data_IF_683601164769
#
_entry.id   IF_683601164769
#
_cell.length_a   1.000
_cell.length_b   1.000
_cell.length_c   1.000
_cell.angle_alpha   90.00
_cell.angle_beta   90.00
_cell.angle_gamma   90.00
#
_symmetry.space_group_name_H-M   'P 1'
#
loop_
_entity.id
_entity.type
_entity.pdbx_description
1 polymer ?
#
# COMPACT_ATOMS: atom_id res chain seq x y z
N UNK A 1 4.51 -5.41 -6.48
CA UNK A 1 5.12 -4.47 -6.37
C UNK A 1 6.07 -5.36 -5.21
N UNK A 2 7.60 -5.22 -5.84
CA UNK A 2 8.63 -5.38 -5.01
C UNK A 2 8.82 -4.89 -3.60
N UNK A 3 8.84 -5.61 -2.60
CA UNK A 3 8.91 -4.87 -1.12
C UNK A 3 10.21 -4.24 -1.27
N UNK A 4 10.21 -3.19 -0.62
CA UNK A 4 11.76 -1.92 -0.66
C UNK A 4 12.07 -1.65 0.79
N UNK A 5 13.15 -1.76 0.78
CA UNK A 5 13.39 -1.43 2.38
C UNK A 5 13.68 0.21 2.20
N UNK A 6 13.00 0.79 2.98
CA UNK A 6 13.49 2.50 2.69
C UNK A 6 15.14 2.39 3.44
N UNK A 7 16.24 3.00 2.00
CA UNK A 7 17.23 3.69 2.56
C UNK A 7 17.51 4.86 3.55
N UNK A 8 18.42 4.33 4.26
CA UNK A 8 18.91 5.85 5.27
C UNK A 8 19.49 6.90 4.07
N UNK A 9 19.00 8.47 4.71
CA UNK A 9 19.82 9.45 4.25
C UNK A 9 21.31 9.20 4.10
N UNK A 10 21.93 8.60 5.09
CA UNK A 10 23.45 8.93 5.33
C UNK A 10 23.92 7.46 4.85
N UNK A 11 22.97 6.29 4.21
CA UNK A 11 24.01 5.58 4.01
C UNK A 11 25.23 5.17 2.96
N UNK A 12 25.84 4.08 3.42
CA UNK A 12 27.59 4.37 2.67
C UNK A 12 27.68 2.95 1.84
N UNK A 13 28.26 3.39 0.74
CA UNK A 13 28.64 2.22 -0.39
C UNK A 13 29.94 1.86 -0.25
N UNK A 14 31.12 2.27 0.27
CA UNK A 14 32.38 2.70 0.31
C UNK A 14 33.17 1.58 1.49
N UNK A 15 32.06 1.32 2.49
CA UNK A 15 32.76 0.67 3.49
C UNK A 15 32.32 -0.87 3.61
N UNK A 16 31.02 -0.96 3.13
CA UNK A 16 30.27 -2.19 2.72
C UNK A 16 30.79 -3.00 1.39
N UNK A 17 31.44 -4.44 2.28
CA UNK A 17 31.27 -5.53 1.10
C UNK A 17 30.26 -6.42 0.67
N UNK A 18 28.97 -5.65 1.01
CA UNK A 18 27.71 -6.40 0.95
C UNK A 18 27.13 -6.31 -0.64
N UNK A 19 25.81 -7.06 -0.26
CA UNK A 19 25.07 -6.83 -1.38
C UNK A 19 25.55 -5.68 -2.74
N UNK A 20 25.90 -6.17 -4.18
CA UNK A 20 26.25 -5.14 -5.21
C UNK A 20 24.81 -4.79 -5.61
N UNK A 21 23.34 -5.42 -5.30
CA UNK A 21 22.55 -4.66 -5.74
C UNK A 21 21.86 -3.68 -4.82
N UNK A 22 22.32 -3.51 -3.72
CA UNK A 22 22.14 -2.99 -2.29
C UNK A 22 22.97 -1.39 -2.62
N UNK A 23 23.95 -1.46 -2.92
CA UNK A 23 24.86 -0.60 -3.20
C UNK A 23 24.66 0.43 -4.45
N UNK A 24 23.93 -0.28 -5.50
CA UNK A 24 23.14 0.09 -6.67
C UNK A 24 22.00 0.89 -5.85
N UNK A 25 21.54 0.58 -5.08
CA UNK A 25 20.07 1.00 -4.74
C UNK A 25 20.53 2.00 -3.74
N UNK A 26 21.68 2.00 -3.00
CA UNK A 26 21.87 3.47 -2.33
C UNK A 26 22.58 4.69 -2.75
N UNK A 27 23.37 4.30 -4.46
CA UNK A 27 23.59 5.35 -5.31
C UNK A 27 22.60 6.09 -6.09
N UNK A 28 21.46 5.22 -6.72
CA UNK A 28 20.05 5.73 -7.14
C UNK A 28 19.17 6.61 -5.74
N UNK A 29 19.38 6.35 -4.70
CA UNK A 29 18.66 6.82 -3.92
C UNK A 29 19.31 8.05 -3.19
N UNK A 30 20.65 8.01 -3.36
CA UNK A 30 21.42 9.52 -3.44
C UNK A 30 21.30 10.58 -4.62
N UNK A 31 21.39 9.82 -6.01
CA UNK A 31 21.05 10.70 -6.66
C UNK A 31 19.83 11.07 -7.06
N UNK A 32 18.91 10.57 -6.55
CA UNK A 32 17.48 10.53 -7.31
C UNK A 32 17.00 11.08 -6.06
N UNK A 33 17.19 11.49 -4.72
CA UNK A 33 17.10 11.92 -3.26
C UNK A 33 15.31 11.01 -3.11
N UNK A 34 14.82 11.09 -1.92
CA UNK A 34 14.00 10.82 -0.96
C UNK A 34 12.45 10.35 -2.26
N UNK A 35 12.54 11.76 -2.85
CA UNK A 35 10.91 12.09 -3.28
C UNK A 35 10.62 10.49 -4.53
N UNK A 36 11.90 11.64 -5.53
CA UNK A 36 11.77 10.64 -6.96
C UNK A 36 11.99 9.46 -6.86
N UNK A 37 12.93 8.53 -5.83
CA UNK A 37 13.36 7.10 -5.62
C UNK A 37 12.06 6.59 -5.20
N UNK A 38 11.07 7.05 -3.80
CA UNK A 38 10.25 6.68 -3.49
C UNK A 38 8.92 6.17 -4.31
N UNK A 39 8.46 7.08 -5.30
CA UNK A 39 7.56 6.93 -6.48
C UNK A 39 7.85 5.82 -7.04
N UNK A 40 9.47 6.12 -7.93
CA UNK A 40 9.55 4.91 -8.97
C UNK A 40 9.93 3.86 -8.22
N UNK A 41 10.13 3.53 -6.95
CA UNK A 41 10.17 2.14 -6.32
C UNK A 41 8.55 1.65 -5.43
N UNK A 42 7.67 2.55 -5.86
CA UNK A 42 6.69 2.85 -4.84
C UNK A 42 6.82 1.90 -3.63
N UNK A 43 7.46 2.92 -3.09
CA UNK A 43 7.64 2.60 -1.71
C UNK A 43 6.92 3.48 -1.04
N UNK A 44 5.99 2.97 0.17
CA UNK A 44 5.28 3.55 0.81
C UNK A 44 3.51 3.24 0.17
N UNK A 45 3.39 2.50 -1.23
CA UNK A 45 2.22 1.79 -1.56
C UNK A 45 1.51 0.82 -0.98
N UNK A 46 2.58 0.22 -0.36
CA UNK A 46 2.62 -1.05 0.45
C UNK A 46 1.38 -1.01 0.89
N UNK A 47 1.47 0.38 1.96
CA UNK A 47 0.41 0.50 3.30
C UNK A 47 -0.94 1.21 3.01
N UNK A 48 -1.30 1.80 1.74
CA UNK A 48 -2.68 2.57 1.46
C UNK A 48 -2.73 1.24 0.57
N UNK A 49 -2.31 0.53 0.11
CA UNK A 49 -2.98 -0.57 -0.76
C UNK A 49 -3.40 -1.40 -0.28
N UNK A 50 -3.01 -1.70 0.97
CA UNK A 50 -3.45 -3.35 1.62
C UNK A 50 -4.05 -2.96 3.10
N UNK A 51 -3.27 -2.16 3.86
CA UNK A 51 -3.71 -1.35 4.80
C UNK A 51 -4.74 -0.92 5.30
N UNK A 52 -4.42 0.04 3.81
CA UNK A 52 -5.35 1.66 3.87
C UNK A 52 -7.05 1.39 4.05
N UNK A 53 -7.46 0.30 2.80
CA UNK A 53 -7.89 0.18 2.21
C UNK A 53 -9.07 -1.35 3.44
N UNK A 54 -8.11 -1.96 4.17
CA UNK A 54 -8.38 -2.39 5.32
C UNK A 54 -9.08 -1.97 6.86
N UNK A 55 -8.25 -1.00 6.84
CA UNK A 55 -9.08 -0.28 8.21
C UNK A 55 -9.76 0.62 7.66
N UNK A 56 -9.71 1.63 6.50
CA UNK A 56 -11.27 2.01 6.27
C UNK A 56 -12.34 1.57 5.98
N UNK A 57 -12.30 0.08 5.60
CA UNK A 57 -13.37 -1.45 5.51
C UNK A 57 -13.78 -1.40 6.80
N UNK A 58 -12.98 -1.55 7.56
CA UNK A 58 -13.25 -1.84 9.24
C UNK A 58 -14.18 -0.66 10.11
N UNK A 59 -13.30 0.79 9.93
CA UNK A 59 -14.45 1.70 10.08
C UNK A 59 -15.72 1.90 9.67
N UNK A 60 -15.66 1.37 8.21
CA UNK A 60 -17.03 1.59 7.75
C UNK A 60 -18.06 1.23 8.42
N UNK A 61 -17.89 -0.60 8.40
CA UNK A 61 -18.59 -1.53 8.27
C UNK A 61 -18.59 -2.45 9.95
N UNK A 62 -17.31 -1.86 10.81
CA UNK A 62 -17.06 -2.39 11.67
C UNK A 62 -15.78 -4.15 11.31
N UNK A 63 -15.46 -4.08 12.49
CA UNK A 63 -14.01 -5.47 12.41
C UNK A 63 -15.09 -7.07 12.84
N UNK A 64 -16.46 -6.77 13.90
CA UNK A 64 -16.83 -8.23 14.09
C UNK A 64 -17.43 -8.45 12.74
N UNK A 65 -17.54 -9.72 12.41
CA UNK A 65 -19.21 -10.54 12.03
C UNK A 65 -20.32 -10.85 13.19
N UNK A 66 -21.20 -11.24 12.27
CA UNK A 66 -22.54 -11.47 13.06
C UNK A 66 -22.40 -13.42 12.79
N UNK A 67 -22.21 -13.62 11.73
CA UNK A 67 -21.94 -15.22 11.78
C UNK A 67 -21.35 -16.28 12.36
N UNK A 68 -22.19 -17.20 12.42
CA UNK A 68 -21.54 -18.11 13.26
C UNK A 68 -21.27 -19.45 12.34
N UNK A 69 -21.46 -19.68 11.50
CA UNK A 69 -20.47 -20.16 10.35
C UNK A 69 -19.67 -19.97 9.54
N UNK A 70 -18.55 -20.28 8.91
CA UNK A 70 -17.34 -20.57 8.57
C UNK A 70 -18.06 -19.78 7.02
N UNK A 71 -18.65 -20.22 5.96
CA UNK A 71 -19.67 -19.90 4.77
C UNK A 71 -20.07 -18.69 5.20
N UNK A 72 -20.71 -18.01 6.48
CA UNK A 72 -21.40 -16.49 6.59
C UNK A 72 -20.35 -15.81 6.71
N UNK A 73 -19.43 -16.28 7.67
CA UNK A 73 -17.97 -15.41 8.02
C UNK A 73 -17.41 -14.72 6.86
N UNK A 74 -17.14 -15.66 5.77
CA UNK A 74 -16.64 -15.94 4.45
C UNK A 74 -17.34 -14.26 3.35
N UNK A 75 -18.94 -14.60 3.34
CA UNK A 75 -19.62 -14.04 2.52
C UNK A 75 -19.86 -12.62 3.10
N UNK A 76 -20.10 -12.12 4.99
CA UNK A 76 -20.09 -10.89 5.37
C UNK A 76 -18.74 -10.48 4.66
N UNK A 77 -17.58 -10.91 4.85
CA UNK A 77 -16.16 -10.06 4.76
C UNK A 77 -16.16 -9.46 3.45
N UNK A 78 -16.50 -10.71 2.36
CA UNK A 78 -16.48 -10.32 1.20
C UNK A 78 -17.80 -9.45 0.53
N UNK A 79 -18.92 -9.57 1.34
CA UNK A 79 -20.10 -8.50 0.77
C UNK A 79 -19.42 -6.84 1.32
N UNK A 80 -18.40 -6.51 2.32
CA UNK A 80 -18.00 -5.55 2.45
C UNK A 80 -17.22 -5.13 2.22
N UNK A 81 -15.99 -5.55 1.41
CA UNK A 81 -15.18 -5.24 0.75
C UNK A 81 -15.60 -4.82 -0.63
N UNK A 82 -16.90 -5.64 -1.02
CA UNK A 82 -17.38 -5.39 -2.53
C UNK A 82 -17.75 -4.24 -2.35
N UNK A 83 -18.80 -3.96 -1.74
CA UNK A 83 -19.99 -2.22 -1.02
C UNK A 83 -18.56 -1.43 -0.70
N UNK A 84 -17.73 -1.62 -0.13
CA UNK A 84 -16.67 -0.73 -0.47
C UNK A 84 -16.36 -0.14 -1.41
N UNK A 85 -15.52 -1.33 -2.53
CA UNK A 85 -15.04 -0.95 -3.54
C UNK A 85 -15.99 -0.35 -4.46
N UNK A 86 -17.18 -0.50 -4.88
CA UNK A 86 -18.13 -0.18 -5.21
C UNK A 86 -18.71 1.04 -4.93
N UNK A 87 -18.73 1.71 -3.73
CA UNK A 87 -18.78 3.58 -3.50
C UNK A 87 -17.78 3.49 -3.92
N UNK A 88 -16.86 3.38 -4.08
CA UNK A 88 -15.37 4.06 -4.18
C UNK A 88 -15.71 4.46 -5.63
N UNK A 89 -16.06 3.90 -6.02
CA UNK A 89 -15.96 3.47 -7.95
C UNK A 89 -16.99 4.63 -8.16
N UNK A 90 -18.08 4.74 -7.87
CA UNK A 90 -19.55 6.19 -8.19
C UNK A 90 -19.25 6.82 -7.23
N UNK A 91 -18.12 7.32 -6.79
CA UNK A 91 -17.91 8.71 -5.95
C UNK A 91 -16.81 8.99 -6.90
N UNK A 92 -15.66 8.10 -7.44
CA UNK A 92 -14.79 8.37 -8.41
C UNK A 92 -15.50 8.91 -9.71
N UNK A 93 -16.38 8.52 -10.33
CA UNK A 93 -17.16 8.40 -11.32
C UNK A 93 -17.98 10.26 -11.00
N UNK A 94 -18.51 10.27 -10.27
CA UNK A 94 -19.21 11.74 -10.03
C UNK A 94 -18.63 12.61 -9.73
N UNK A 95 -16.83 12.69 -8.89
CA UNK A 95 -15.80 13.71 -9.05
C UNK A 95 -15.49 14.02 -10.57
N UNK A 96 -15.30 12.70 -11.73
CA UNK A 96 -14.82 12.90 -12.42
C UNK A 96 -16.13 13.77 -13.80
N UNK A 97 -17.27 13.28 -13.23
CA UNK A 97 -18.49 14.42 -14.35
C UNK A 97 -19.11 15.57 -13.61
N UNK A 98 -18.52 15.96 -12.46
CA UNK A 98 -18.45 17.59 -11.88
C UNK A 98 -16.56 17.77 -12.41
N UNK A 99 -15.67 17.51 -12.72
CA UNK A 99 -14.25 18.09 -13.24
C UNK A 99 -14.90 18.69 -14.99
#
# INVERSE_FOLDING_TARGET
>A
AIPVIKIRKNASTDRQRGSKHRRKEVREYQEKGYKQWAEEKHYGMRWPGTEGIFSAVKRKFGENCVSRSTEGLKAEGSQRLWIYDYINQRAKMEVNQMN
#
